data_IF_892768422641
#
_entry.id   IF_892768422641
#
_cell.length_a   1.000
_cell.length_b   1.000
_cell.length_c   1.000
_cell.angle_alpha   90.00
_cell.angle_beta   90.00
_cell.angle_gamma   90.00
#
_symmetry.space_group_name_H-M   'P 1'
#
loop_
_entity.id
_entity.type
_entity.pdbx_description
1 polymer ?
#
# COMPACT_ATOMS: atom_id res chain seq x y z
N UNK A 1 -13.32 -13.59 -9.90
CA UNK A 1 -12.43 -13.57 -9.13
C UNK A 1 -12.02 -12.31 -9.20
N UNK A 2 -11.50 -11.43 -8.57
CA UNK A 2 -11.05 -10.00 -7.74
C UNK A 2 -10.05 -9.62 -9.10
N UNK A 3 -10.34 -7.89 -9.83
CA UNK A 3 -8.79 -7.76 -10.71
C UNK A 3 -7.96 -7.59 -9.56
N UNK A 4 -6.60 -6.97 -9.96
CA UNK A 4 -5.84 -6.84 -9.49
C UNK A 4 -5.61 -5.80 -9.12
N UNK A 5 -5.79 -4.97 -9.63
CA UNK A 5 -6.58 -3.37 -9.65
C UNK A 5 -7.30 -3.07 -8.42
N UNK A 6 -8.37 -3.87 -8.38
CA UNK A 6 -9.25 -3.94 -7.05
C UNK A 6 -9.32 -4.54 -6.09
N UNK A 7 -8.28 -5.51 -5.98
CA UNK A 7 -7.98 -5.94 -4.66
C UNK A 7 -6.53 -5.37 -4.19
N UNK A 8 -5.78 -4.02 -5.58
CA UNK A 8 -5.05 -2.98 -4.38
C UNK A 8 -5.70 -1.97 -3.92
N UNK A 9 -6.82 -1.76 -4.53
CA UNK A 9 -7.93 -0.81 -3.75
C UNK A 9 -8.33 -1.01 -2.35
N UNK A 10 -8.83 -2.43 -2.28
CA UNK A 10 -9.62 -3.27 -1.36
C UNK A 10 -8.24 -3.08 0.35
N UNK A 11 -6.88 -3.78 -0.29
CA UNK A 11 -6.01 -4.03 0.31
C UNK A 11 -5.54 -2.20 1.00
N UNK A 12 -5.35 -1.35 0.25
CA UNK A 12 -5.58 0.29 0.48
C UNK A 12 -6.23 0.39 1.60
N UNK A 13 -7.39 0.61 1.34
CA UNK A 13 -8.87 0.25 2.48
C UNK A 13 -8.78 0.16 3.41
N UNK A 14 -8.33 -1.41 3.48
CA UNK A 14 -8.28 -2.39 4.78
C UNK A 14 -7.18 -2.04 5.90
N UNK A 15 -5.29 -1.71 4.82
CA UNK A 15 -4.41 -1.28 5.39
C UNK A 15 -4.69 0.57 6.32
N UNK A 16 -5.69 1.14 5.17
CA UNK A 16 -5.75 2.57 6.44
C UNK A 16 -6.45 2.28 7.34
N UNK A 17 -7.36 1.38 7.17
CA UNK A 17 -8.30 0.87 8.36
C UNK A 17 -7.78 0.47 9.96
N UNK A 18 -6.79 -0.13 9.65
CA UNK A 18 -5.75 -0.73 10.47
C UNK A 18 -4.94 -0.04 11.08
N UNK A 19 -3.93 0.71 10.32
CA UNK A 19 -3.03 2.03 10.42
C UNK A 19 -3.85 3.03 12.15
N UNK A 20 -5.19 2.75 12.10
CA UNK A 20 -5.71 4.26 12.49
C UNK A 20 -7.06 3.41 13.90
N UNK A 21 -6.81 2.07 13.99
CA UNK A 21 -8.00 1.25 14.70
C UNK A 21 -7.51 0.25 15.26
N UNK A 22 -8.67 -0.06 15.85
CA UNK A 22 -7.80 -1.47 16.77
C UNK A 22 -8.29 -2.92 15.87
N UNK A 23 -9.08 -2.79 14.89
CA UNK A 23 -9.78 -3.58 13.89
C UNK A 23 -8.59 -5.06 13.87
N UNK A 24 -9.44 -6.22 13.68
CA UNK A 24 -8.35 -7.26 13.44
C UNK A 24 -8.38 -7.74 11.86
N UNK A 25 -7.30 -8.17 11.70
CA UNK A 25 -6.80 -8.34 10.02
C UNK A 25 -8.34 -9.14 9.66
N UNK A 26 -9.11 -9.47 10.20
CA UNK A 26 -10.53 -10.38 9.33
C UNK A 26 -11.42 -9.16 9.27
N UNK A 27 -11.33 -8.44 10.85
CA UNK A 27 -12.51 -7.51 10.33
C UNK A 27 -12.27 -6.49 9.56
N UNK A 28 -10.81 -6.01 9.15
CA UNK A 28 -10.51 -4.87 8.06
C UNK A 28 -10.59 -5.53 6.91
N UNK A 29 -10.34 -6.62 6.71
CA UNK A 29 -10.90 -7.36 5.26
C UNK A 29 -12.28 -7.47 4.96
N UNK A 30 -13.31 -7.76 5.77
CA UNK A 30 -14.53 -8.20 5.77
C UNK A 30 -15.23 -6.61 5.47
N UNK A 31 -14.70 -5.38 6.42
CA UNK A 31 -14.97 -3.85 5.64
C UNK A 31 -15.29 -3.60 4.27
N UNK A 32 -13.86 -3.99 3.27
CA UNK A 32 -13.89 -3.61 2.42
C UNK A 32 -14.32 -4.41 1.33
N UNK A 33 -14.83 -5.77 1.69
CA UNK A 33 -15.54 -6.76 0.56
C UNK A 33 -16.95 -6.18 0.10
N UNK A 34 -17.68 -6.43 -0.98
CA UNK A 34 -19.18 -6.12 -0.81
C UNK A 34 -20.12 -6.89 -1.07
N UNK A 35 -21.37 -6.67 -0.04
CA UNK A 35 -21.90 -7.75 -0.17
C UNK A 35 -22.04 -9.14 -0.98
N UNK A 36 -21.67 -10.39 -0.25
CA UNK A 36 -21.36 -11.30 -1.27
C UNK A 36 -20.12 -11.45 -2.14
N UNK A 37 -19.69 -10.60 -1.23
CA UNK A 37 -18.51 -10.93 -2.35
C UNK A 37 -17.72 -11.55 -1.95
N UNK A 38 -16.71 -12.73 -2.26
CA UNK A 38 -15.81 -13.44 -1.22
C UNK A 38 -14.68 -13.00 -1.45
N UNK A 39 -13.50 -13.66 -0.38
CA UNK A 39 -12.40 -12.99 -0.08
C UNK A 39 -11.38 -13.70 -1.02
N UNK A 40 -10.43 -12.24 -1.48
CA UNK A 40 -9.47 -12.66 -2.90
C UNK A 40 -8.17 -13.65 -2.11
N UNK A 41 -7.63 -14.16 -2.63
CA UNK A 41 -6.34 -14.65 -2.17
C UNK A 41 -5.28 -13.65 -2.04
N UNK A 42 -5.09 -12.79 -3.58
CA UNK A 42 -4.21 -11.68 -3.62
C UNK A 42 -4.63 -10.66 -2.67
N UNK A 43 -5.79 -10.01 -2.57
CA UNK A 43 -5.91 -8.97 -1.57
C UNK A 43 -5.34 -9.52 -0.04
N UNK A 44 -5.83 -10.71 0.53
CA UNK A 44 -5.41 -11.23 1.60
C UNK A 44 -4.07 -11.00 1.61
N UNK A 45 -3.31 -11.67 0.74
CA UNK A 45 -1.97 -11.53 0.57
C UNK A 45 -1.25 -10.30 0.67
N UNK A 46 -1.43 -9.34 0.41
CA UNK A 46 -1.10 -8.22 0.22
C UNK A 46 -1.62 -7.26 1.16
N UNK A 47 -2.32 -7.50 2.11
CA UNK A 47 -2.81 -6.94 3.52
C UNK A 47 -1.82 -7.58 4.02
N UNK A 48 -1.98 -9.13 4.93
CA UNK A 48 -1.13 -9.47 5.47
C UNK A 48 0.50 -9.04 5.44
N UNK A 49 0.84 -9.63 3.73
CA UNK A 49 2.21 -9.33 3.66
C UNK A 49 2.98 -7.94 3.93
N UNK A 50 1.65 -7.41 4.23
CA UNK A 50 2.25 -5.42 4.45
C UNK A 50 2.60 -5.42 5.91
N UNK A 51 1.45 -6.28 6.47
CA UNK A 51 1.13 -5.88 7.71
C UNK A 51 2.17 -6.74 8.75
N UNK A 52 2.82 -8.17 8.17
CA UNK A 52 3.44 -8.91 8.61
C UNK A 52 4.83 -8.47 8.77
N UNK A 53 5.49 -7.32 7.09
CA UNK A 53 6.45 -6.91 7.01
C UNK A 53 6.80 -5.32 7.35
N UNK A 54 6.14 -5.26 8.26
CA UNK A 54 5.65 -3.39 8.67
C UNK A 54 7.20 -2.81 8.72
N UNK A 55 8.03 -3.77 9.39
CA UNK A 55 9.33 -3.29 10.06
C UNK A 55 10.34 -3.48 9.27
N UNK A 56 10.49 -3.83 8.60
CA UNK A 56 11.19 -4.08 7.32
C UNK A 56 10.65 -2.86 6.38
N UNK A 57 10.01 -2.63 6.27
CA UNK A 57 8.98 -1.82 5.31
C UNK A 57 8.72 -0.62 5.72
N UNK A 58 9.08 -0.38 6.89
CA UNK A 58 9.17 0.70 7.22
C UNK A 58 10.62 1.12 7.23
N UNK A 59 11.69 0.40 8.01
CA UNK A 59 12.83 0.98 7.94
C UNK A 59 13.39 1.29 6.01
N UNK A 60 12.82 0.47 5.09
CA UNK A 60 13.45 0.92 4.22
C UNK A 60 13.14 2.30 3.67
N UNK A 61 11.44 2.26 3.75
CA UNK A 61 11.19 4.00 3.88
C UNK A 61 12.05 4.77 4.53
N UNK A 62 11.75 4.68 5.99
CA UNK A 62 13.00 5.95 6.41
C UNK A 62 14.38 6.01 5.69
N UNK A 63 15.19 5.51 5.36
CA UNK A 63 15.96 5.54 4.84
C UNK A 63 16.32 6.55 3.55
N UNK A 64 14.86 6.26 2.73
CA UNK A 64 14.59 6.93 1.25
C UNK A 64 13.99 8.05 1.37
N UNK A 65 13.63 8.42 2.64
CA UNK A 65 12.27 9.77 3.19
C UNK A 65 13.80 10.46 3.38
N UNK A 66 13.35 12.11 2.50
CA UNK A 66 14.01 13.39 2.54
C UNK A 66 13.00 14.09 3.52
N UNK A 67 13.76 14.53 4.44
CA UNK A 67 13.02 15.87 5.53
C UNK A 67 11.35 16.09 5.98
N UNK A 68 11.41 14.23 5.88
CA UNK A 68 10.10 13.41 6.90
C UNK A 68 10.72 12.85 7.13
N UNK A 69 9.99 12.31 8.20
CA UNK A 69 9.68 10.99 8.91
C UNK A 69 8.85 10.16 8.71
N UNK A 70 8.18 8.86 8.67
CA UNK A 70 7.11 7.94 8.20
C UNK A 70 6.20 8.88 9.26
N UNK A 71 6.02 8.67 10.56
CA UNK A 71 5.01 9.08 11.80
C UNK A 71 4.27 10.33 11.43
N UNK A 72 5.46 11.23 10.25
CA UNK A 72 4.69 12.64 10.12
C UNK A 72 3.70 12.83 8.77
N UNK A 73 4.13 11.81 7.87
CA UNK A 73 3.38 11.75 6.75
C UNK A 73 1.91 11.55 6.64
N UNK A 74 1.50 12.30 5.69
CA UNK A 74 -0.42 12.05 5.98
C UNK A 74 -0.25 10.09 5.79
N UNK A 75 -1.66 10.19 6.28
CA UNK A 75 -2.23 8.47 6.49
C UNK A 75 -2.13 7.83 4.96
N UNK A 76 -2.58 8.54 3.91
CA UNK A 76 -2.79 8.31 2.69
C UNK A 76 -1.88 8.39 1.79
N UNK A 77 -0.44 8.78 1.88
CA UNK A 77 0.89 8.74 1.40
C UNK A 77 1.60 7.55 2.43
N UNK A 78 1.20 7.65 3.35
CA UNK A 78 1.94 6.36 4.41
C UNK A 78 1.92 5.07 3.94
N UNK A 79 0.14 5.38 3.54
CA UNK A 79 -0.41 3.45 3.93
C UNK A 79 -0.02 3.08 2.01
N UNK A 80 -0.44 4.19 1.35
CA UNK A 80 0.08 3.55 -0.01
C UNK A 80 1.68 3.57 0.02
N UNK A 81 2.35 3.82 0.30
CA UNK A 81 4.18 3.77 0.34
C UNK A 81 4.30 2.26 0.93
N UNK A 82 3.57 2.18 2.02
CA UNK A 82 3.64 0.91 2.94
C UNK A 82 3.29 -0.81 1.85
N UNK A 83 1.84 -0.43 1.21
CA UNK A 83 1.71 -1.38 0.58
C UNK A 83 2.42 -1.30 -0.60
N UNK A 84 2.91 -0.40 -1.55
CA UNK A 84 3.91 -0.28 -3.10
C UNK A 84 5.21 -0.75 -2.24
N UNK A 85 6.20 -0.39 -1.25
CA UNK A 85 6.87 -1.16 -0.80
C UNK A 85 7.41 -2.46 -0.82
N UNK A 86 5.87 -3.16 0.14
CA UNK A 86 5.48 -4.46 -0.08
C UNK A 86 5.90 -4.97 -1.16
N UNK A 87 5.33 -4.80 -2.29
CA UNK A 87 4.76 -5.47 -3.56
C UNK A 87 6.79 -5.37 -4.10
N UNK A 88 7.22 -4.22 -4.10
CA UNK A 88 8.77 -4.29 -4.61
C UNK A 88 9.10 -4.47 -3.90
N UNK A 89 8.94 -5.21 -2.67
CA UNK A 89 10.56 -5.90 -1.71
C UNK A 89 10.19 -7.05 -2.03
N UNK A 90 8.46 -7.85 -1.85
CA UNK A 90 8.40 -9.60 -2.04
C UNK A 90 7.57 -9.98 -3.01
N UNK A 91 7.21 -9.39 -4.23
CA UNK A 91 6.05 -9.86 -5.12
C UNK A 91 7.23 -9.36 -6.43
N UNK A 92 7.89 -10.52 -6.35
CA UNK A 92 9.16 -10.20 -7.40
C UNK A 92 8.38 -10.66 -9.20
N UNK A 93 7.08 -10.97 -9.14
CA UNK A 93 6.94 -11.89 -10.59
C UNK A 93 5.78 -9.97 -10.99
N UNK A 94 5.36 -9.12 -10.11
CA UNK A 94 4.43 -7.76 -10.51
C UNK A 94 5.41 -6.68 -10.74
N UNK A 95 5.81 -6.75 -12.40
CA UNK A 95 6.76 -5.49 -12.36
C UNK A 95 6.95 -4.17 -11.58
N UNK A 96 8.29 -3.42 -11.40
CA UNK A 96 8.12 -2.57 -10.33
C UNK A 96 6.77 -1.31 -10.94
N UNK A 97 7.46 -0.74 -12.55
CA UNK A 97 6.63 -0.17 -12.98
C UNK A 97 4.62 -0.05 -13.30
N UNK A 98 4.67 -1.35 -12.89
CA UNK A 98 2.90 -1.88 -12.57
C UNK A 98 3.05 -1.61 -10.93
N UNK A 99 3.47 -1.49 -10.11
CA UNK A 99 3.60 -1.32 -8.65
C UNK A 99 3.40 0.58 -8.75
N UNK A 100 4.40 1.00 -9.18
CA UNK A 100 4.71 2.57 -9.52
C UNK A 100 3.12 3.38 -9.73
N UNK A 101 2.40 2.43 -10.86
CA UNK A 101 1.44 3.03 -11.54
C UNK A 101 0.37 2.80 -10.42
N UNK A 102 0.14 1.55 -10.09
CA UNK A 102 -1.22 1.32 -9.09
C UNK A 102 -1.14 2.29 -7.69
N UNK A 103 0.58 2.38 -7.34
CA UNK A 103 0.37 3.64 -6.27
C UNK A 103 -0.09 4.73 -6.85
N UNK A 104 0.39 5.30 -7.94
CA UNK A 104 -0.10 6.74 -8.50
C UNK A 104 -1.69 6.71 -8.06
N UNK A 105 -1.88 5.57 -9.10
CA UNK A 105 -3.61 5.83 -9.29
C UNK A 105 -4.14 5.96 -8.05
N UNK A 106 -3.83 5.01 -6.93
CA UNK A 106 -4.16 5.10 -5.34
C UNK A 106 -4.15 6.53 -5.01
N UNK A 107 -3.04 7.34 -5.23
CA UNK A 107 -3.27 8.81 -4.53
C UNK A 107 -4.05 9.85 -5.79
N UNK A 108 -4.54 8.85 -6.77
CA UNK A 108 -5.13 10.30 -7.51
C UNK A 108 -6.53 9.63 -6.84
N UNK A 109 -6.97 8.56 -6.51
CA UNK A 109 -8.25 8.02 -6.19
C UNK A 109 -8.54 8.56 -4.83
N UNK A 110 -7.49 8.13 -3.95
CA UNK A 110 -7.64 8.91 -2.24
C UNK A 110 -6.95 10.37 -2.02
N UNK A 111 -6.58 10.49 -2.44
CA UNK A 111 -5.48 12.24 -2.34
C UNK A 111 -5.28 13.22 -3.48
N UNK A 112 -4.37 13.19 -3.58
CA UNK A 112 -4.47 14.44 -4.91
C UNK A 112 -2.91 14.33 -5.83
N UNK A 113 -2.77 15.35 -6.44
CA UNK A 113 -1.94 15.47 -7.19
C UNK A 113 -0.29 15.48 -6.53
N UNK A 114 -0.48 16.23 -5.46
CA UNK A 114 0.96 16.31 -4.68
C UNK A 114 1.08 15.01 -3.93
N UNK A 115 0.13 14.28 -3.71
CA UNK A 115 0.95 13.16 -3.10
C UNK A 115 0.51 12.25 -3.93
N UNK A 116 0.38 12.14 -5.39
CA UNK A 116 1.11 11.36 -6.29
C UNK A 116 2.30 11.94 -7.09
N UNK A 117 2.80 12.86 -6.80
CA UNK A 117 4.15 13.37 -6.95
C UNK A 117 5.05 13.04 -5.59
N UNK A 118 4.70 13.11 -4.76
CA UNK A 118 5.19 12.91 -3.68
C UNK A 118 5.68 11.47 -3.65
N UNK A 119 4.90 10.59 -3.50
CA UNK A 119 5.09 9.05 -3.84
C UNK A 119 5.59 8.41 -4.71
N UNK A 120 5.46 9.03 -6.18
CA UNK A 120 6.29 8.56 -7.41
C UNK A 120 7.84 8.81 -6.82
N UNK A 121 8.15 10.39 -6.33
CA UNK A 121 9.48 10.19 -5.83
C UNK A 121 10.11 9.58 -5.48
N UNK A 122 9.49 9.16 -3.58
CA UNK A 122 9.87 7.92 -3.04
C UNK A 122 10.42 6.79 -3.85
N UNK A 123 9.16 5.88 -4.53
CA UNK A 123 9.24 5.18 -4.69
C UNK A 123 10.42 5.07 -6.02
N UNK A 124 10.56 6.09 -7.05
CA UNK A 124 11.23 5.43 -7.80
C UNK A 124 12.83 5.90 -7.28
N UNK A 125 13.24 5.63 -5.99
CA UNK A 125 14.59 5.34 -4.93
C UNK A 125 14.87 4.03 -4.76
N UNK A 126 13.55 3.58 -5.13
CA UNK A 126 13.71 2.07 -5.06
C UNK A 126 13.39 1.25 -6.22
N UNK A 127 13.87 1.89 -6.94
CA UNK A 127 13.54 1.26 -8.82
C UNK A 127 15.03 1.79 -9.58
N UNK A 128 15.63 2.57 -8.82
CA UNK A 128 16.94 2.93 -9.47
C UNK A 128 18.44 2.55 -9.49
N UNK A 129 18.22 1.37 -9.17
CA UNK A 129 19.22 0.24 -9.10
C UNK A 129 19.52 -0.34 -9.96
#
# INVERSE_FOLDING_TARGET
MMKRSEARQKAFQALFQLDSTELSFEEAIGHVLEEEQESDAYLTKLVRGTTENLVEIDAALEQNLENWTLSRLPKIERTVLRLAVYELLHEEDTPNRVVMNEAIELCKTYGDEKSSKFVNGVLSKFTEQ
#
